data_IF_980610502244
#
_entry.id   IF_980610502244
#
_cell.length_a   1.000
_cell.length_b   1.000
_cell.length_c   1.000
_cell.angle_alpha   90.00
_cell.angle_beta   90.00
_cell.angle_gamma   90.00
#
_symmetry.space_group_name_H-M   'P 1'
#
loop_
_entity.id
_entity.type
_entity.pdbx_description
1 polymer ?
#
# COMPACT_ATOMS: atom_id res chain seq x y z
N UNK A 1 11.87 -16.17 -42.00
CA UNK A 1 11.22 -14.96 -41.11
C UNK A 1 12.40 -13.63 -42.26
N UNK A 2 11.50 -13.13 -42.58
CA UNK A 2 12.43 -11.57 -43.87
C UNK A 2 13.26 -11.24 -42.92
N UNK A 3 14.53 -10.62 -43.59
CA UNK A 3 15.52 -10.44 -42.65
C UNK A 3 15.20 -8.49 -42.57
N UNK A 4 13.92 -8.41 -43.06
CA UNK A 4 13.59 -6.94 -43.18
C UNK A 4 12.96 -6.99 -41.58
N UNK A 5 11.94 -8.24 -41.25
CA UNK A 5 11.65 -8.07 -40.07
C UNK A 5 12.13 -8.95 -38.75
N UNK A 6 13.46 -9.34 -39.41
CA UNK A 6 14.29 -9.43 -37.97
C UNK A 6 15.21 -8.10 -38.01
N UNK A 7 14.92 -7.53 -38.78
CA UNK A 7 16.19 -6.61 -38.25
C UNK A 7 15.01 -4.98 -37.53
N UNK A 8 13.71 -5.09 -37.92
CA UNK A 8 12.49 -3.98 -37.11
C UNK A 8 12.80 -4.64 -36.05
N UNK A 9 12.46 -6.13 -35.66
CA UNK A 9 12.77 -6.93 -34.53
C UNK A 9 13.43 -6.40 -33.19
N UNK A 10 14.92 -6.48 -33.97
CA UNK A 10 16.56 -5.95 -33.07
C UNK A 10 16.34 -4.36 -32.70
N UNK A 11 15.97 -3.54 -33.79
CA UNK A 11 15.46 -2.19 -33.45
C UNK A 11 14.73 -1.81 -32.18
N UNK A 12 13.32 -2.48 -32.17
CA UNK A 12 12.65 -2.45 -31.10
C UNK A 12 13.18 -2.89 -29.94
N UNK A 13 13.71 -4.08 -29.87
CA UNK A 13 14.48 -5.04 -28.73
C UNK A 13 15.69 -3.41 -28.07
N UNK A 14 16.45 -2.83 -29.01
CA UNK A 14 17.39 -1.84 -28.74
C UNK A 14 16.72 -0.74 -27.93
N UNK A 15 15.26 -0.26 -28.68
CA UNK A 15 15.23 0.58 -28.02
C UNK A 15 14.47 0.70 -26.88
N UNK A 16 13.75 -0.53 -26.82
CA UNK A 16 13.02 -0.69 -24.99
C UNK A 16 14.56 -1.13 -24.09
N UNK A 17 15.13 -1.49 -24.61
CA UNK A 17 16.67 -1.47 -23.43
C UNK A 17 17.27 -0.12 -23.21
N UNK A 18 17.17 0.59 -24.45
CA UNK A 18 17.83 2.40 -24.18
C UNK A 18 16.86 3.09 -23.04
N UNK A 19 15.57 2.98 -23.39
CA UNK A 19 14.18 3.88 -22.48
C UNK A 19 14.73 3.10 -21.14
N UNK A 20 14.86 1.80 -21.06
CA UNK A 20 14.82 1.05 -19.50
C UNK A 20 15.88 1.59 -18.98
N UNK A 21 17.21 1.61 -19.62
CA UNK A 21 18.36 2.14 -18.77
C UNK A 21 18.30 3.43 -18.23
N UNK A 22 17.37 4.19 -19.34
CA UNK A 22 17.38 6.15 -18.83
C UNK A 22 16.10 6.24 -17.88
N UNK A 23 15.19 5.27 -17.78
CA UNK A 23 14.05 5.34 -16.71
C UNK A 23 15.19 4.82 -15.09
N UNK A 24 16.10 3.67 -15.11
CA UNK A 24 17.12 3.58 -14.23
C UNK A 24 17.53 4.58 -13.68
N UNK A 25 18.34 4.86 -14.68
CA UNK A 25 19.81 5.96 -14.30
C UNK A 25 18.79 7.35 -13.48
N UNK A 26 17.17 7.68 -14.01
CA UNK A 26 16.57 8.87 -13.04
C UNK A 26 16.29 8.68 -11.76
N UNK A 27 16.12 7.10 -11.68
CA UNK A 27 15.74 6.85 -10.50
C UNK A 27 16.90 6.45 -9.21
N UNK A 28 18.09 6.52 -9.53
CA UNK A 28 19.24 6.87 -8.88
C UNK A 28 19.04 8.07 -8.54
N UNK A 29 19.62 9.11 -9.73
CA UNK A 29 19.24 10.20 -8.79
C UNK A 29 18.25 11.09 -8.50
N UNK A 30 17.06 10.44 -8.38
CA UNK A 30 16.56 10.97 -7.22
C UNK A 30 16.29 10.57 -5.89
N UNK A 31 17.08 9.35 -5.60
CA UNK A 31 17.16 8.65 -4.53
C UNK A 31 18.35 9.45 -3.40
N UNK A 32 19.23 10.09 -4.81
CA UNK A 32 20.56 10.52 -3.98
C UNK A 32 20.09 11.92 -3.66
N UNK A 33 19.16 12.51 -4.24
CA UNK A 33 18.13 14.22 -3.55
C UNK A 33 17.36 13.96 -2.60
N UNK A 34 16.79 13.16 -2.73
CA UNK A 34 16.04 12.40 -1.35
C UNK A 34 16.78 12.13 -0.02
N UNK A 35 18.13 11.25 -0.36
CA UNK A 35 18.78 11.46 1.20
C UNK A 35 19.72 13.04 1.43
N UNK A 36 20.15 13.51 0.55
CA UNK A 36 20.36 14.80 0.64
C UNK A 36 19.70 15.98 1.48
N UNK A 37 18.35 15.58 0.94
CA UNK A 37 17.61 16.53 1.45
C UNK A 37 16.95 16.34 2.85
N UNK A 38 16.57 14.70 3.40
CA UNK A 38 16.41 14.16 4.69
C UNK A 38 17.70 14.89 5.41
N UNK A 39 18.87 14.87 5.19
CA UNK A 39 20.14 15.42 6.43
C UNK A 39 20.09 16.94 6.30
N UNK A 40 19.38 17.80 5.69
CA UNK A 40 19.38 19.49 5.71
C UNK A 40 18.80 19.97 6.72
N UNK A 41 17.46 18.81 6.66
CA UNK A 41 16.34 19.32 7.36
C UNK A 41 16.24 18.69 9.20
N UNK A 42 17.24 17.69 9.25
CA UNK A 42 17.77 17.60 10.54
C UNK A 42 18.80 18.23 11.20
N UNK A 43 19.76 19.17 10.44
CA UNK A 43 20.34 20.39 10.92
C UNK A 43 19.70 21.24 11.44
N UNK A 44 18.39 21.63 10.58
CA UNK A 44 18.25 23.00 11.59
C UNK A 44 17.15 22.79 12.74
N UNK A 45 16.93 21.68 13.68
CA UNK A 45 16.74 22.11 15.08
C UNK A 45 16.97 22.34 16.00
N UNK A 46 18.52 22.31 15.91
CA UNK A 46 19.43 22.42 16.57
C UNK A 46 19.58 23.39 17.64
N UNK A 47 19.02 24.61 17.46
CA UNK A 47 18.69 25.85 18.61
C UNK A 47 17.71 25.86 18.99
N UNK A 48 18.03 26.37 20.40
CA UNK A 48 16.91 27.26 21.24
C UNK A 48 15.87 26.20 22.14
N UNK A 49 17.00 25.60 23.51
CA UNK A 49 16.28 25.63 24.47
C UNK A 49 17.43 26.13 25.53
N UNK A 50 17.33 28.08 26.21
CA UNK A 50 17.98 28.68 27.00
C UNK A 50 18.03 27.64 28.44
N UNK A 51 18.94 27.06 28.62
CA UNK A 51 19.60 27.15 30.02
C UNK A 51 19.18 27.73 31.54
N UNK A 52 17.98 27.37 32.36
CA UNK A 52 17.87 27.81 33.38
C UNK A 52 16.99 26.86 34.49
N UNK A 53 17.64 27.01 35.66
CA UNK A 53 18.08 26.03 36.90
C UNK A 53 18.35 25.05 36.94
N UNK A 54 19.67 24.75 38.10
CA UNK A 54 20.11 24.09 38.46
C UNK A 54 19.00 23.37 39.66
N UNK A 55 18.31 22.09 39.60
CA UNK A 55 17.98 21.54 40.63
C UNK A 55 18.91 20.04 40.59
N UNK A 56 19.53 19.75 41.34
CA UNK A 56 20.27 18.89 42.25
C UNK A 56 19.81 17.99 42.30
N UNK A 57 19.56 16.83 41.82
CA UNK A 57 19.11 15.37 41.82
C UNK A 57 19.70 14.25 40.81
N UNK A 58 20.34 13.42 41.94
CA UNK A 58 21.04 12.37 41.40
C UNK A 58 21.19 11.81 39.81
N UNK A 59 21.50 11.95 39.13
CA UNK A 59 21.81 11.29 37.70
C UNK A 59 21.35 9.85 37.84
N UNK A 60 19.92 9.52 37.75
CA UNK A 60 19.64 7.83 37.60
C UNK A 60 20.54 7.73 35.93
N UNK A 61 20.72 6.94 35.75
CA UNK A 61 21.74 6.50 34.60
C UNK A 61 20.20 5.81 33.52
N UNK A 62 19.67 6.93 32.67
CA UNK A 62 18.90 6.63 32.07
C UNK A 62 18.79 5.80 31.13
N UNK A 63 19.83 4.00 30.89
CA UNK A 63 19.60 3.22 29.86
C UNK A 63 19.20 3.42 28.45
N UNK A 64 19.85 3.79 27.51
CA UNK A 64 19.25 4.32 26.79
C UNK A 64 17.75 3.07 25.90
N UNK A 65 15.98 3.56 26.09
CA UNK A 65 14.87 2.63 25.91
C UNK A 65 15.50 2.27 24.57
N UNK A 66 15.88 1.61 23.83
CA UNK A 66 15.73 1.26 22.22
C UNK A 66 14.07 0.70 22.21
N UNK A 67 13.21 2.01 21.88
CA UNK A 67 12.16 1.55 21.12
C UNK A 67 12.01 0.66 19.85
N UNK A 68 11.38 -0.69 20.59
CA UNK A 68 11.37 -1.70 19.37
C UNK A 68 10.59 -1.04 17.90
N UNK A 69 11.14 -1.54 17.01
CA UNK A 69 10.33 -1.04 15.37
C UNK A 69 8.78 -1.19 15.63
N UNK A 70 8.42 -0.09 15.24
CA UNK A 70 6.57 -0.54 15.29
C UNK A 70 5.93 -1.18 14.43
N UNK A 71 5.38 -2.38 14.07
CA UNK A 71 5.18 -2.98 13.29
C UNK A 71 3.92 -2.56 12.64
N UNK A 72 3.63 -2.34 11.13
CA UNK A 72 2.64 -2.22 10.76
C UNK A 72 1.95 -3.64 9.99
N UNK A 73 0.46 -3.99 10.14
CA UNK A 73 -0.33 -5.17 10.12
C UNK A 73 -0.86 -4.37 8.55
N UNK A 74 -1.12 -5.23 7.81
CA UNK A 74 -2.27 -5.32 6.78
C UNK A 74 -2.76 -6.72 6.80
N UNK A 75 -4.11 -6.56 6.01
CA UNK A 75 -4.77 -7.78 5.35
C UNK A 75 -5.69 -7.67 4.25
N UNK A 76 -5.10 -8.34 3.24
CA UNK A 76 -5.42 -8.51 1.96
C UNK A 76 -6.58 -9.63 1.60
N UNK A 77 -7.97 -9.17 1.51
CA UNK A 77 -8.97 -10.10 1.24
C UNK A 77 -8.76 -10.67 -0.12
N UNK A 78 -9.25 -11.57 -0.91
CA UNK A 78 -9.66 -12.30 -2.65
C UNK A 78 -10.85 -10.95 -2.97
N UNK A 79 -11.09 -12.08 -3.90
CA UNK A 79 -12.00 -11.43 -4.82
C UNK A 79 -13.89 -10.95 -4.11
N UNK A 80 -14.07 -9.80 -3.56
CA UNK A 80 -15.46 -9.44 -3.47
C UNK A 80 -16.53 -9.16 -4.41
N UNK A 81 -17.22 -10.21 -4.85
CA UNK A 81 -18.17 -10.21 -5.78
C UNK A 81 -19.77 -9.59 -5.31
N UNK A 82 -19.74 -8.33 -5.56
CA UNK A 82 -20.97 -7.43 -4.59
C UNK A 82 -22.45 -8.20 -5.22
N UNK A 83 -22.71 -8.39 -6.59
CA UNK A 83 -23.73 -9.06 -6.81
C UNK A 83 -24.33 -10.37 -6.83
N UNK A 84 -23.50 -10.84 -6.16
CA UNK A 84 -23.88 -12.76 -5.80
C UNK A 84 -24.48 -12.70 -4.06
N UNK A 85 -23.83 -13.44 -3.41
CA UNK A 85 -24.17 -14.13 -2.24
C UNK A 85 -24.15 -12.79 -1.11
N UNK A 86 -22.95 -11.77 -1.44
CA UNK A 86 -22.94 -10.88 -0.56
C UNK A 86 -24.15 -9.84 -0.65
N UNK A 87 -24.73 -9.31 -2.06
CA UNK A 87 -25.66 -8.60 -2.19
C UNK A 87 -26.86 -9.07 -1.53
N UNK A 88 -27.34 -10.72 -1.91
CA UNK A 88 -28.35 -11.15 -1.42
C UNK A 88 -28.22 -11.23 0.43
N UNK A 89 -26.92 -11.86 1.29
CA UNK A 89 -27.32 -11.52 2.70
C UNK A 89 -27.61 -10.01 2.77
N UNK A 90 -27.10 -8.68 2.20
CA UNK A 90 -26.62 -7.66 2.59
C UNK A 90 -28.48 -6.93 2.71
N UNK A 91 -29.40 -7.73 1.72
CA UNK A 91 -30.54 -7.98 1.71
C UNK A 91 -31.57 -7.73 2.52
N UNK A 92 -31.05 -9.57 2.41
CA UNK A 92 -31.81 -10.03 3.38
C UNK A 92 -31.86 -9.49 4.87
N UNK A 93 -31.19 -9.04 5.51
CA UNK A 93 -30.27 -9.00 6.54
C UNK A 93 -30.96 -7.38 6.83
N UNK A 94 -31.11 -6.53 5.92
CA UNK A 94 -31.18 -5.51 5.56
C UNK A 94 -29.73 -4.31 6.75
N UNK A 95 -28.67 -5.31 6.11
CA UNK A 95 -27.17 -4.70 6.95
C UNK A 95 -26.27 -5.16 6.00
N UNK A 96 -25.47 -4.29 5.57
CA UNK A 96 -24.36 -4.58 4.66
C UNK A 96 -23.37 -4.84 5.12
N UNK A 97 -23.41 -4.98 6.26
CA UNK A 97 -22.17 -5.56 6.76
C UNK A 97 -22.26 -6.62 7.40
N UNK A 98 -23.64 -7.51 7.39
CA UNK A 98 -24.09 -9.06 7.60
C UNK A 98 -23.16 -9.90 7.13
N UNK A 99 -22.83 -9.78 6.33
CA UNK A 99 -21.74 -10.84 5.59
C UNK A 99 -20.65 -11.21 6.27
N UNK A 100 -20.32 -10.08 6.78
CA UNK A 100 -18.85 -9.80 7.46
C UNK A 100 -18.37 -9.97 8.71
N UNK A 101 -20.19 -10.06 9.64
CA UNK A 101 -19.96 -10.26 10.74
C UNK A 101 -19.42 -11.19 11.93
N UNK A 102 -19.12 -12.76 11.06
CA UNK A 102 -18.71 -13.61 11.95
C UNK A 102 -17.17 -13.62 11.92
N UNK A 103 -16.57 -12.84 10.90
CA UNK A 103 -15.33 -12.62 10.75
C UNK A 103 -14.79 -10.86 11.06
N UNK A 104 -15.47 -10.12 10.93
CA UNK A 104 -14.96 -8.72 11.82
C UNK A 104 -14.45 -8.96 12.57
N UNK A 105 -13.88 -9.48 13.87
CA UNK A 105 -12.76 -9.64 14.55
C UNK A 105 -11.88 -9.84 13.86
N UNK A 106 -11.29 -10.63 13.01
CA UNK A 106 -10.41 -10.99 12.81
C UNK A 106 -9.86 -9.96 11.35
N UNK A 107 -11.10 -8.95 10.49
CA UNK A 107 -10.96 -8.18 9.12
C UNK A 107 -10.48 -6.58 10.53
N UNK A 108 -10.78 -6.82 11.67
CA UNK A 108 -10.30 -5.99 12.23
C UNK A 108 -8.89 -5.81 13.29
N UNK A 109 -8.25 -6.80 13.10
CA UNK A 109 -7.30 -7.70 13.88
C UNK A 109 -5.97 -7.07 13.42
N UNK A 110 -5.89 -6.13 12.25
CA UNK A 110 -4.69 -4.89 11.43
C UNK A 110 -5.03 -3.74 11.51
N UNK A 111 -3.77 -2.98 11.58
CA UNK A 111 -3.81 -1.84 10.93
C UNK A 111 -4.64 -1.29 10.18
N UNK A 112 -4.80 -1.94 8.69
CA UNK A 112 -5.33 -1.71 7.50
C UNK A 112 -5.42 -2.77 7.08
N UNK A 113 -6.73 -3.37 6.34
CA UNK A 113 -7.59 -4.19 6.03
C UNK A 113 -8.03 -3.47 4.61
N UNK A 114 -7.68 -4.31 3.05
CA UNK A 114 -7.81 -4.05 2.03
C UNK A 114 -8.72 -4.95 1.41
N UNK A 115 -9.91 -4.80 0.94
CA UNK A 115 -10.83 -5.59 0.17
C UNK A 115 -10.44 -5.74 -1.32
N UNK A 116 -10.26 -6.37 -1.91
CA UNK A 116 -10.53 -6.34 -3.48
C UNK A 116 -11.67 -7.11 -4.28
N UNK A 117 -12.58 -5.60 -5.23
CA UNK A 117 -13.88 -5.84 -5.10
C UNK A 117 -13.66 -6.16 -6.69
N UNK A 118 -14.61 -7.01 -6.68
CA UNK A 118 -14.83 -7.60 -8.29
C UNK A 118 -15.85 -7.58 -9.19
N UNK A 119 -15.66 -7.15 -10.17
CA UNK A 119 -16.77 -6.53 -11.20
C UNK A 119 -17.20 -4.81 -11.10
N UNK A 120 -17.69 -4.54 -11.58
CA UNK A 120 -17.91 -2.99 -11.73
C UNK A 120 -19.19 -2.41 -10.61
N UNK A 121 -18.69 -1.20 -10.17
CA UNK A 121 -19.71 -1.08 -9.16
C UNK A 121 -20.71 -0.03 -9.86
N UNK A 122 -21.83 -0.49 -10.20
CA UNK A 122 -22.98 -0.26 -11.00
C UNK A 122 -24.41 -0.03 -9.89
N UNK A 123 -25.37 1.15 -10.13
CA UNK A 123 -26.31 1.31 -9.98
C UNK A 123 -27.62 0.25 -10.15
N UNK A 124 -27.45 -0.22 -11.59
CA UNK A 124 -28.60 -1.17 -12.29
C UNK A 124 -27.69 -2.39 -12.72
N UNK A 125 -27.52 -3.14 -11.13
CA UNK A 125 -26.49 -4.68 -11.31
C UNK A 125 -27.64 -5.52 -11.59
N UNK A 126 -27.10 -6.99 -12.46
CA UNK A 126 -28.03 -8.12 -12.36
C UNK A 126 -27.37 -9.41 -11.49
N UNK A 127 -28.04 -10.15 -10.71
CA UNK A 127 -27.55 -11.05 -9.81
C UNK A 127 -27.20 -12.06 -10.39
N UNK A 128 -26.12 -12.32 -10.42
CA UNK A 128 -25.18 -12.91 -10.81
C UNK A 128 -25.44 -15.11 -10.16
N UNK A 129 -25.72 -15.96 -10.84
CA UNK A 129 -26.19 -16.92 -10.47
C UNK A 129 -24.84 -17.40 -9.65
N UNK A 130 -24.76 -18.57 -8.53
CA UNK A 130 -24.03 -19.27 -8.11
C UNK A 130 -22.93 -20.02 -8.58
N UNK A 131 -23.81 -20.86 -9.44
CA UNK A 131 -23.29 -21.59 -10.94
C UNK A 131 -22.97 -20.61 -12.12
N UNK A 132 -22.66 -20.15 -11.79
CA UNK A 132 -22.09 -19.20 -13.06
C UNK A 132 -20.79 -18.83 -13.13
N UNK A 133 -19.87 -18.87 -14.13
CA UNK A 133 -18.44 -18.78 -14.53
C UNK A 133 -18.25 -17.08 -15.03
N UNK A 134 -19.25 -16.21 -14.62
CA UNK A 134 -19.28 -15.12 -14.79
C UNK A 134 -19.21 -14.13 -13.89
N UNK A 135 -18.20 -13.09 -14.35
CA UNK A 135 -18.23 -12.20 -12.95
C UNK A 135 -19.19 -10.67 -13.16
N UNK A 136 -19.62 -10.21 -11.66
CA UNK A 136 -20.57 -9.10 -12.26
C UNK A 136 -20.02 -7.84 -12.82
#
# INVERSE_FOLDING_TARGET
MNRIKLSIILFILGLTCLVGALVLARSDEAIARRAKTSNNLLVEQKQVVVVKKIVTSTPAIIEPKVEEPKSLSFIFTGDIMLARHVDFLSKKSKDEAYPFLKIKDFLNSADITIGNLEGPIVKNYFIVPNNSTRFS
#
